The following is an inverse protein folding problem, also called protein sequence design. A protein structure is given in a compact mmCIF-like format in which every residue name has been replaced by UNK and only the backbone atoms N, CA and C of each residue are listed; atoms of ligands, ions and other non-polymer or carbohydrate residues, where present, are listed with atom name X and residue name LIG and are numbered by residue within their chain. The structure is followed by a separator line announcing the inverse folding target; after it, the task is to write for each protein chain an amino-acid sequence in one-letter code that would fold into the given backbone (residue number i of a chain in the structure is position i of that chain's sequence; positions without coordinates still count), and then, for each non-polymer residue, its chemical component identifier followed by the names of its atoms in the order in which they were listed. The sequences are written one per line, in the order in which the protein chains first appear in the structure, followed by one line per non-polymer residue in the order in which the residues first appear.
data_IF_867710148811
#
_entry.id   IF_867710148811
#
_cell.length_a   1.000
_cell.length_b   1.000
_cell.length_c   1.000
_cell.angle_alpha   90.00
_cell.angle_beta   90.00
_cell.angle_gamma   90.00
#
_symmetry.space_group_name_H-M   'P 1'
#
loop_
_entity.id
_entity.type
_entity.pdbx_description
1 polymer ?
#
# COMPACT_ATOMS: atom_id res chain seq x y z
N UNK A 1 -10.84 0.69 17.15
CA UNK A 1 -11.19 2.15 16.99
C UNK A 1 -11.36 2.83 18.29
N UNK A 2 -12.55 2.79 19.07
CA UNK A 2 -12.72 3.02 20.28
C UNK A 2 -11.36 3.76 20.69
N UNK A 3 -10.69 2.39 21.34
CA UNK A 3 -9.45 2.75 21.85
C UNK A 3 -8.23 3.67 21.80
N UNK A 4 -7.92 3.42 20.03
CA UNK A 4 -7.28 4.34 19.79
C UNK A 4 -7.80 6.03 20.09
N UNK A 5 -8.87 6.42 19.31
CA UNK A 5 -10.05 7.49 19.42
C UNK A 5 -9.65 7.95 21.15
N UNK A 6 -10.01 7.22 22.22
CA UNK A 6 -9.97 7.36 23.40
C UNK A 6 -8.76 7.72 23.88
N UNK A 7 -7.36 7.11 23.55
CA UNK A 7 -5.83 7.04 23.70
C UNK A 7 -5.69 8.71 23.15
N UNK A 8 -5.75 9.13 21.81
CA UNK A 8 -5.57 9.88 21.33
C UNK A 8 -6.47 11.49 21.95
N UNK A 9 -7.43 11.49 22.39
CA UNK A 9 -8.37 12.26 22.89
C UNK A 9 -7.74 12.68 24.57
N UNK A 10 -7.45 11.30 25.34
CA UNK A 10 -6.53 11.84 26.63
C UNK A 10 -5.17 12.31 26.17
N UNK A 11 -4.48 12.29 25.17
CA UNK A 11 -3.52 12.90 25.02
C UNK A 11 -3.82 14.39 24.42
N UNK A 12 -5.05 14.53 24.23
CA UNK A 12 -5.25 15.90 23.95
C UNK A 12 -5.22 16.00 22.12
N UNK A 13 -4.75 15.26 21.36
CA UNK A 13 -4.51 14.96 20.37
C UNK A 13 -6.06 14.92 19.33
N UNK A 14 -6.44 15.78 18.13
CA UNK A 14 -7.75 15.36 17.57
C UNK A 14 -7.46 15.05 16.31
N UNK A 15 -8.25 13.50 16.04
CA UNK A 15 -7.80 12.95 14.59
C UNK A 15 -9.23 12.56 14.72
N UNK A 16 -9.45 12.85 12.93
CA UNK A 16 -10.26 12.27 12.55
C UNK A 16 -10.67 10.98 12.30
N UNK A 17 -11.88 10.53 12.88
CA UNK A 17 -12.62 9.20 12.80
C UNK A 17 -12.40 8.15 11.58
N UNK A 18 -12.38 8.71 10.78
CA UNK A 18 -11.86 8.37 9.18
C UNK A 18 -10.70 7.13 8.79
N UNK A 19 -9.58 8.44 9.35
CA UNK A 19 -7.90 8.29 9.28
C UNK A 19 -7.85 6.74 10.34
N UNK A 20 -8.65 6.93 11.40
CA UNK A 20 -8.67 5.40 12.64
C UNK A 20 -9.46 4.89 11.76
N UNK A 21 -10.51 4.26 11.15
CA UNK A 21 -11.35 3.63 10.56
C UNK A 21 -10.50 2.85 9.42
N UNK A 22 -9.64 3.46 8.30
CA UNK A 22 -9.37 2.94 7.38
C UNK A 22 -8.12 2.19 7.82
N UNK A 23 -7.31 2.68 9.24
CA UNK A 23 -6.37 1.70 10.09
C UNK A 23 -6.66 0.54 10.38
N UNK A 24 -8.32 0.94 11.02
CA UNK A 24 -8.87 -0.11 11.71
C UNK A 24 -9.26 -1.39 10.58
N UNK A 25 -10.03 -0.77 9.43
CA UNK A 25 -10.10 -1.99 8.84
C UNK A 25 -9.05 -2.52 7.98
N UNK A 26 -8.27 -1.47 7.56
CA UNK A 26 -6.90 -2.55 6.71
C UNK A 26 -6.45 -3.76 7.73
N UNK A 27 -6.08 -3.69 9.41
CA UNK A 27 -5.98 -4.29 9.93
C UNK A 27 -6.32 -5.98 10.47
N UNK A 28 -8.25 -5.71 9.93
CA UNK A 28 -9.16 -6.73 10.26
C UNK A 28 -9.90 -7.33 9.04
N UNK A 29 -9.34 -6.42 7.76
CA UNK A 29 -9.68 -7.16 5.92
C UNK A 29 -9.83 -8.82 6.05
N UNK A 30 -8.60 -9.25 6.95
CA UNK A 30 -8.51 -11.06 6.61
C UNK A 30 -9.47 -11.69 7.40
N UNK A 31 -10.21 -11.07 7.81
CA UNK A 31 -11.27 -11.73 9.63
C UNK A 31 -10.09 -12.15 10.58
N UNK A 32 -9.50 -12.10 10.66
CA UNK A 32 -8.08 -12.03 11.63
C UNK A 32 -7.63 -10.63 12.15
N UNK A 33 -7.46 -10.29 13.26
CA UNK A 33 -6.75 -8.90 13.54
C UNK A 33 -5.09 -9.04 13.16
N UNK A 34 -5.04 -8.43 12.23
CA UNK A 34 -3.62 -8.15 11.67
C UNK A 34 -2.65 -6.96 12.32
N UNK A 35 -1.15 -7.48 13.06
CA UNK A 35 -0.08 -6.14 13.14
C UNK A 35 -0.03 -5.22 12.09
N UNK A 36 0.12 -4.10 11.90
CA UNK A 36 0.79 -3.14 10.62
C UNK A 36 2.14 -3.81 10.44
N UNK A 37 2.88 -4.01 11.07
CA UNK A 37 4.29 -4.37 11.01
C UNK A 37 4.73 -5.28 9.77
N UNK A 38 5.96 -5.67 9.82
CA UNK A 38 6.24 -6.85 9.46
C UNK A 38 5.67 -8.84 9.48
N UNK A 39 5.02 -8.49 10.25
CA UNK A 39 3.91 -9.80 10.60
C UNK A 39 2.92 -9.76 10.49
N UNK A 40 2.71 -8.79 10.06
CA UNK A 40 0.92 -8.91 9.78
C UNK A 40 1.17 -7.92 8.07
N UNK A 41 0.42 -6.76 8.14
CA UNK A 41 0.20 -6.07 6.49
C UNK A 41 0.89 -5.96 6.33
N UNK A 42 2.41 -5.44 6.36
CA UNK A 42 3.38 -4.93 5.51
C UNK A 42 4.23 -6.44 4.94
N UNK A 43 4.36 -7.20 6.19
CA UNK A 43 4.99 -8.48 5.13
C UNK A 43 3.82 -9.25 4.48
N UNK A 44 2.44 -9.40 4.12
CA UNK A 44 1.62 -10.14 3.51
C UNK A 44 1.10 -9.14 2.27
N UNK A 45 1.70 -7.95 1.96
CA UNK A 45 1.27 -7.36 0.48
C UNK A 45 1.34 -8.16 -0.57
N UNK A 46 0.70 -8.24 -1.77
CA UNK A 46 0.85 -8.76 -3.20
C UNK A 46 1.97 -8.68 -3.35
N UNK A 47 2.62 -7.74 -3.76
CA UNK A 47 4.36 -7.19 -4.48
C UNK A 47 5.34 -7.68 -3.73
N UNK A 48 6.57 -8.13 -4.68
CA UNK A 48 7.15 -8.47 -4.08
C UNK A 48 8.50 -7.21 -3.97
N UNK A 49 8.70 -6.36 -4.50
CA UNK A 49 9.51 -4.87 -4.20
C UNK A 49 8.39 -4.25 -2.93
N UNK A 50 7.26 -3.92 -2.78
CA UNK A 50 6.56 -3.26 -1.83
C UNK A 50 6.78 -4.10 -0.17
N UNK A 51 6.55 -5.66 -0.67
CA UNK A 51 7.64 -6.51 0.50
C UNK A 51 8.34 -6.31 1.45
N UNK A 52 10.00 -6.42 0.12
CA UNK A 52 11.14 -6.09 0.56
C UNK A 52 11.23 -4.94 0.78
N UNK A 53 10.65 -3.96 0.35
CA UNK A 53 10.90 -2.59 0.83
C UNK A 53 10.79 -2.36 2.52
N UNK A 54 10.16 -3.07 3.00
CA UNK A 54 9.49 -2.61 4.50
C UNK A 54 9.99 -3.99 5.78
N UNK A 55 11.17 -3.89 6.01
CA UNK A 55 11.90 -4.97 6.82
C UNK A 55 12.01 -6.00 5.97
N UNK A 56 12.97 -7.42 6.36
CA UNK A 56 13.68 -8.55 6.16
C UNK A 56 13.33 -8.68 4.47
N UNK A 57 14.17 -7.36 3.42
CA UNK A 57 14.41 -7.03 2.12
C UNK A 57 14.67 -8.52 1.68
N UNK A 58 15.95 -9.40 2.27
CA UNK A 58 17.09 -10.49 1.78
C UNK A 58 16.13 -11.55 1.71
N UNK A 59 14.77 -11.50 2.49
CA UNK A 59 14.00 -12.75 2.96
C UNK A 59 13.29 -12.86 2.13
N UNK A 60 12.74 -11.85 2.03
CA UNK A 60 11.78 -11.43 0.74
C UNK A 60 11.98 -11.70 -0.81
N UNK A 61 13.41 -11.29 -1.36
CA UNK A 61 13.87 -11.68 -2.68
C UNK A 61 13.70 -12.70 -2.41
N UNK A 62 14.81 -13.66 -1.49
CA UNK A 62 15.30 -14.97 -1.78
C UNK A 62 14.25 -15.95 -1.83
N UNK A 63 13.08 -15.54 -0.86
CA UNK A 63 11.79 -16.68 -1.12
C UNK A 63 10.95 -15.85 -2.43
N UNK A 64 10.63 -14.84 -3.23
CA UNK A 64 10.26 -14.74 -4.21
C UNK A 64 11.44 -15.55 -5.21
N UNK A 65 12.52 -14.97 -5.29
CA UNK A 65 13.08 -16.11 -6.41
C UNK A 65 12.92 -17.54 -6.85
N UNK A 66 13.05 -18.14 -5.56
CA UNK A 66 12.56 -19.69 -5.45
C UNK A 66 11.20 -19.85 -6.00
N UNK A 67 10.11 -18.82 -5.76
CA UNK A 67 8.43 -19.56 -6.03
C UNK A 67 8.28 -19.02 -7.34
N UNK A 68 9.60 -18.21 -8.13
CA UNK A 68 9.14 -17.98 -9.63
C UNK A 68 8.34 -16.70 -9.43
N UNK A 69 8.24 -16.04 -8.18
CA UNK A 69 6.68 -14.56 -8.51
C UNK A 69 7.73 -13.26 -9.07
N UNK A 70 6.41 -12.75 -9.47
CA UNK A 70 6.25 -11.61 -10.82
C UNK A 70 6.08 -10.62 -10.23
N UNK A 71 6.63 -9.23 -9.70
CA UNK A 71 6.33 -8.42 -9.60
C UNK A 71 5.75 -7.21 -11.09
N UNK A 72 4.49 -7.02 -11.16
CA UNK A 72 3.64 -6.35 -12.12
C UNK A 72 3.66 -4.92 -12.01
N UNK A 73 4.22 -4.18 -10.97
CA UNK A 73 4.36 -3.08 -10.80
C UNK A 73 2.95 -1.90 -10.86
N UNK A 74 2.36 -2.32 -10.05
CA UNK A 74 0.74 -2.34 -10.09
C UNK A 74 0.64 -1.41 -8.79
N UNK A 75 1.72 -1.60 -7.80
CA UNK A 75 1.65 -0.62 -6.39
C UNK A 75 2.34 0.81 -6.58
N UNK A 76 2.55 1.52 -5.51
CA UNK A 76 2.91 2.82 -5.09
C UNK A 76 4.21 2.63 -5.15
N UNK A 77 5.27 1.71 -4.25
CA UNK A 77 6.58 1.53 -4.11
C UNK A 77 6.97 0.97 -5.54
N UNK A 78 6.41 0.05 -5.85
CA UNK A 78 7.08 -0.53 -7.20
C UNK A 78 7.54 0.32 -8.28
N UNK A 79 6.51 1.03 -8.37
CA UNK A 79 6.49 2.49 -9.16
C UNK A 79 7.50 3.01 -9.18
N UNK A 80 7.49 3.62 -8.02
CA UNK A 80 8.46 4.78 -7.41
C UNK A 80 10.06 4.27 -7.69
N UNK A 81 10.28 2.85 -7.49
CA UNK A 81 11.72 2.38 -7.37
C UNK A 81 12.03 2.26 -8.93
N UNK A 82 10.89 1.86 -9.97
CA UNK A 82 11.45 1.91 -11.24
C UNK A 82 11.41 3.36 -12.35
N UNK A 83 10.93 4.37 -11.02
CA UNK A 83 10.51 5.52 -11.55
C UNK A 83 9.69 5.77 -13.03
N UNK A 84 8.76 4.93 -12.62
CA UNK A 84 7.54 5.12 -13.44
C UNK A 84 6.35 5.94 -12.53
N UNK A 85 5.24 6.18 -13.37
CA UNK A 85 4.16 7.08 -13.04
C UNK A 85 3.40 6.49 -12.20
N UNK A 86 3.04 6.68 -10.76
CA UNK A 86 2.39 6.07 -9.46
C UNK A 86 1.13 5.96 -10.35
N UNK A 87 -0.04 4.96 -10.21
CA UNK A 87 -1.15 4.57 -10.50
C UNK A 87 -2.26 5.80 -9.25
N UNK A 88 -1.95 6.59 -8.65
CA UNK A 88 -2.97 7.35 -8.25
C UNK A 88 -2.49 8.92 -7.84
N UNK A 89 -3.29 9.92 -7.40
CA UNK A 89 -3.79 10.94 -7.77
C UNK A 89 -3.88 11.13 -9.46
N UNK A 90 -2.98 12.31 -9.85
CA UNK A 90 -2.81 12.12 -11.47
C UNK A 90 -2.30 11.53 -12.18
N UNK A 91 -2.02 10.31 -11.83
CA UNK A 91 -1.58 8.84 -12.66
C UNK A 91 -2.99 8.01 -12.68
N UNK A 92 -4.01 8.19 -11.87
CA UNK A 92 -4.84 7.34 -12.13
C UNK A 92 -5.98 7.68 -13.50
N UNK A 93 -5.58 8.54 -14.16
CA UNK A 93 -6.37 8.77 -15.48
C UNK A 93 -5.37 8.76 -16.57
N UNK A 94 -5.81 8.69 -18.11
CA UNK A 94 -4.69 8.71 -19.21
C UNK A 94 -5.74 9.51 -20.39
N UNK A 95 -5.20 10.44 -20.97
CA UNK A 95 -5.22 11.64 -21.54
C UNK A 95 -5.54 10.46 -23.11
N UNK A 96 -6.19 10.80 -23.51
CA UNK A 96 -6.75 10.69 -24.92
C UNK A 96 -6.82 12.11 -25.82
N UNK A 97 -6.23 12.50 -26.85
CA UNK A 97 -6.52 13.39 -27.48
C UNK A 97 -6.87 12.86 -28.78
N UNK A 98 -8.16 13.44 -29.65
CA UNK A 98 -8.78 12.94 -31.04
C UNK A 98 -8.07 14.31 -31.87
N UNK A 99 -6.93 13.89 -32.75
CA UNK A 99 -6.81 14.85 -33.31
C UNK A 99 -7.74 14.70 -35.36
N UNK A 100 -8.08 16.20 -34.77
CA UNK A 100 -9.14 16.29 -36.16
C UNK A 100 -8.08 16.01 -37.46
N UNK A 101 -9.18 15.05 -38.73
CA UNK A 101 -8.56 15.11 -39.76
C UNK A 101 -8.65 16.47 -40.33
N UNK A 102 -7.56 17.22 -40.88
CA UNK A 102 -7.81 18.34 -41.64
C UNK A 102 -8.31 17.93 -42.66
N UNK A 103 -9.82 18.86 -43.55
CA UNK A 103 -9.74 19.03 -44.31
C UNK A 103 -9.18 19.61 -45.58
#
# INVERSE_FOLDING_TARGET
IKEINDTLKQQGLGVDERHISIVADIMSLTGDIRSIGRYGVAGTQSDVLARAGFEETIKHLVKASVRNEVDEFEGIFDNVMINQQVPVGTGMFELFARIGEEE
#
